data_IF_301833283309
#
_entry.id   IF_301833283309
#
_cell.length_a   1.000
_cell.length_b   1.000
_cell.length_c   1.000
_cell.angle_alpha   90.00
_cell.angle_beta   90.00
_cell.angle_gamma   90.00
#
_symmetry.space_group_name_H-M   'P 1'
#
loop_
_entity.id
_entity.type
_entity.pdbx_description
1 polymer ?
#
# COMPACT_ATOMS: atom_id res chain seq x y z
N UNK A 1 -25.53 -11.22 -20.12
CA UNK A 1 -24.14 -11.41 -20.58
C UNK A 1 -24.33 -9.33 -20.93
N UNK A 2 -22.91 -8.50 -21.05
CA UNK A 2 -23.05 -7.46 -21.12
C UNK A 2 -21.85 -7.43 -22.32
N UNK A 3 -22.41 -6.96 -23.42
CA UNK A 3 -21.22 -7.11 -24.87
C UNK A 3 -19.84 -6.39 -24.34
N UNK A 4 -19.11 -6.59 -25.50
CA UNK A 4 -18.23 -5.14 -26.06
C UNK A 4 -18.97 -4.16 -25.72
N UNK A 5 -18.03 -2.89 -25.41
CA UNK A 5 -18.66 -1.37 -25.38
C UNK A 5 -18.43 -1.13 -26.91
N UNK A 6 -19.01 -0.10 -27.47
CA UNK A 6 -19.01 0.21 -28.78
C UNK A 6 -18.14 1.70 -28.55
N UNK A 7 -18.00 1.85 -27.63
CA UNK A 7 -16.69 2.92 -27.87
C UNK A 7 -15.84 3.01 -25.77
N UNK A 8 -15.00 3.45 -26.27
CA UNK A 8 -13.91 3.71 -25.45
C UNK A 8 -14.32 4.49 -23.81
N UNK A 9 -15.19 5.75 -24.58
CA UNK A 9 -15.85 6.31 -23.70
C UNK A 9 -17.27 5.51 -22.56
N UNK A 10 -17.75 4.32 -23.20
CA UNK A 10 -18.87 3.34 -22.58
C UNK A 10 -18.39 2.99 -21.05
N UNK A 11 -16.74 2.87 -21.50
CA UNK A 11 -16.29 2.27 -19.67
C UNK A 11 -16.10 3.31 -18.87
N UNK A 12 -16.46 4.60 -18.95
CA UNK A 12 -16.67 5.37 -18.08
C UNK A 12 -17.97 5.15 -17.16
N UNK A 13 -19.01 4.71 -17.90
CA UNK A 13 -20.55 4.34 -17.06
C UNK A 13 -20.18 3.26 -16.45
N UNK A 14 -19.28 2.64 -17.04
CA UNK A 14 -19.18 0.87 -15.88
C UNK A 14 -18.18 1.05 -15.15
N UNK A 15 -17.59 2.13 -15.17
CA UNK A 15 -16.13 2.16 -14.37
C UNK A 15 -15.35 1.16 -14.62
N UNK A 16 -14.19 1.30 -15.80
CA UNK A 16 -13.68 0.14 -16.23
C UNK A 16 -12.49 1.17 -16.89
N UNK A 17 -11.41 0.42 -16.98
CA UNK A 17 -10.04 0.50 -17.64
C UNK A 17 -9.77 -0.35 -18.67
N UNK A 18 -9.00 -0.34 -19.49
CA UNK A 18 -8.48 -1.10 -20.63
C UNK A 18 -7.43 -1.96 -20.56
N UNK A 19 -7.69 -3.83 -20.41
CA UNK A 19 -6.45 -4.08 -20.56
C UNK A 19 -5.82 -3.88 -22.19
N UNK A 20 -4.58 -4.51 -22.93
CA UNK A 20 -4.16 -4.87 -24.13
C UNK A 20 -3.50 -5.99 -23.59
N UNK A 21 -3.26 -6.69 -24.56
CA UNK A 21 -2.83 -8.40 -24.38
C UNK A 21 -2.55 -8.64 -25.76
N UNK A 22 -1.39 -8.99 -25.87
CA UNK A 22 -0.55 -9.40 -27.00
C UNK A 22 -0.67 -10.45 -26.88
N UNK A 23 -1.31 -11.67 -28.21
CA UNK A 23 -1.43 -12.94 -28.13
C UNK A 23 -0.76 -13.36 -29.07
N UNK A 24 0.46 -12.67 -29.34
CA UNK A 24 2.06 -13.55 -29.71
C UNK A 24 2.88 -14.02 -28.82
N UNK A 25 2.86 -12.70 -27.73
CA UNK A 25 4.32 -12.64 -26.72
C UNK A 25 3.63 -12.45 -25.12
N UNK A 26 2.28 -12.89 -24.88
CA UNK A 26 1.41 -12.41 -24.00
C UNK A 26 1.61 -11.07 -23.18
N UNK A 27 2.36 -10.15 -23.57
CA UNK A 27 2.40 -8.99 -22.46
C UNK A 27 1.05 -8.94 -22.85
N UNK A 28 1.25 -8.01 -21.29
CA UNK A 28 -0.37 -7.52 -20.88
C UNK A 28 0.26 -5.53 -20.31
N UNK A 29 -0.53 -5.05 -20.74
CA UNK A 29 -0.49 -3.59 -20.07
C UNK A 29 -1.89 -2.83 -19.81
N UNK A 30 -2.18 -2.28 -18.88
CA UNK A 30 -3.29 -2.15 -18.24
C UNK A 30 -2.92 -0.47 -18.54
N UNK A 31 -4.08 0.00 -19.49
CA UNK A 31 -4.18 1.47 -19.63
C UNK A 31 -5.89 2.26 -19.04
N UNK A 32 -5.26 3.33 -18.53
CA UNK A 32 -6.50 4.32 -18.06
C UNK A 32 -7.63 4.96 -19.45
N UNK A 33 -8.92 5.06 -19.62
CA UNK A 33 -9.68 5.15 -20.42
C UNK A 33 -9.41 6.55 -21.41
N UNK A 34 -8.61 7.76 -20.07
CA UNK A 34 -8.19 8.67 -21.07
C UNK A 34 -6.61 8.65 -21.05
N UNK A 35 -5.61 7.96 -20.42
CA UNK A 35 -4.50 8.09 -21.32
C UNK A 35 -4.29 7.29 -22.87
N UNK A 36 -5.40 6.10 -22.85
CA UNK A 36 -5.62 5.37 -23.88
C UNK A 36 -5.88 6.17 -25.07
N UNK A 37 -7.17 6.91 -24.58
CA UNK A 37 -7.90 8.10 -25.38
C UNK A 37 -6.79 8.93 -26.00
N UNK A 38 -5.97 9.46 -25.59
CA UNK A 38 -4.63 11.02 -25.86
C UNK A 38 -3.83 9.99 -26.38
N UNK A 39 -3.16 8.62 -26.33
CA UNK A 39 -2.11 8.02 -27.30
C UNK A 39 -2.96 7.56 -28.38
N UNK A 40 -4.31 6.99 -28.99
CA UNK A 40 -4.94 6.69 -29.84
C UNK A 40 -5.18 8.47 -30.84
N UNK A 41 -5.43 9.39 -30.07
CA UNK A 41 -5.19 10.77 -30.55
C UNK A 41 -3.96 11.01 -31.01
N UNK A 42 -2.68 10.73 -30.65
CA UNK A 42 -1.56 11.00 -31.04
C UNK A 42 -1.09 10.30 -32.24
N UNK A 43 -1.22 9.18 -31.87
CA UNK A 43 -1.60 8.44 -33.48
C UNK A 43 -2.12 8.56 -34.34
N UNK A 44 -3.23 9.38 -34.35
CA UNK A 44 -4.45 9.40 -35.53
C UNK A 44 -5.28 8.12 -35.46
N UNK A 45 -5.25 7.42 -34.71
CA UNK A 45 -6.47 6.27 -34.10
C UNK A 45 -8.23 6.46 -33.67
N UNK A 46 -8.86 5.14 -34.08
CA UNK A 46 -10.22 5.62 -33.40
C UNK A 46 -10.04 5.56 -32.29
N UNK A 47 -11.02 5.68 -31.06
CA UNK A 47 -11.64 5.35 -30.44
C UNK A 47 -12.90 4.53 -30.06
N UNK A 48 -13.29 4.21 -31.20
CA UNK A 48 -14.14 3.14 -31.58
C UNK A 48 -13.60 1.68 -31.10
N UNK A 49 -14.43 0.91 -29.99
CA UNK A 49 -13.77 -0.43 -29.45
C UNK A 49 -13.32 -1.27 -30.40
N UNK A 50 -13.77 -1.51 -31.48
CA UNK A 50 -14.17 -2.78 -32.71
C UNK A 50 -12.56 -1.87 -33.02
N UNK A 51 -11.54 -0.93 -32.76
CA UNK A 51 -11.09 -0.72 -33.67
C UNK A 51 -10.07 -0.12 -33.44
N UNK A 52 -9.95 -0.13 -32.04
CA UNK A 52 -8.81 -0.09 -30.87
C UNK A 52 -7.75 -0.08 -31.08
N UNK A 53 -7.68 -2.01 -31.18
CA UNK A 53 -6.32 -2.65 -31.76
C UNK A 53 -5.76 -2.57 -32.80
N UNK A 54 -6.14 -1.89 -34.04
CA UNK A 54 -5.88 -1.63 -35.66
C UNK A 54 -4.77 -0.54 -35.59
N UNK A 55 -4.93 0.09 -34.55
CA UNK A 55 -3.77 1.00 -34.27
C UNK A 55 -2.52 0.84 -33.23
N UNK A 56 -2.48 0.05 -32.98
CA UNK A 56 -1.58 -0.56 -32.22
C UNK A 56 -0.81 -0.99 -32.35
N UNK A 57 0.30 -1.27 -31.60
CA UNK A 57 1.40 -2.23 -31.56
C UNK A 57 2.11 -2.55 -30.32
N UNK A 58 2.57 -4.37 -29.94
CA UNK A 58 3.07 -4.48 -28.81
C UNK A 58 4.48 -3.85 -28.66
N UNK A 59 4.43 -3.71 -27.72
CA UNK A 59 5.09 -2.11 -26.50
C UNK A 59 6.67 -3.20 -26.29
N UNK A 60 6.26 -4.21 -26.33
CA UNK A 60 7.25 -4.84 -25.73
C UNK A 60 8.44 -5.19 -26.63
N UNK A 61 9.68 -5.00 -26.07
CA UNK A 61 10.63 -4.62 -26.89
C UNK A 61 11.37 -6.01 -27.17
N UNK A 62 11.52 -6.06 -29.05
CA UNK A 62 11.40 -6.83 -29.38
C UNK A 62 10.38 -7.67 -30.21
N UNK A 63 9.10 -7.41 -29.79
CA UNK A 63 7.74 -8.30 -30.38
C UNK A 63 7.02 -7.43 -31.25
N UNK A 64 6.75 -5.98 -31.41
CA UNK A 64 6.17 -5.25 -32.15
C UNK A 64 4.94 -5.77 -32.84
N UNK A 65 4.02 -6.99 -32.45
CA UNK A 65 2.87 -7.55 -33.29
C UNK A 65 1.85 -6.54 -33.19
N UNK A 66 0.88 -7.13 -34.41
CA UNK A 66 -0.17 -5.96 -34.25
C UNK A 66 -1.46 -7.08 -33.67
N UNK A 67 -1.01 -8.12 -33.17
CA UNK A 67 -1.83 -9.28 -32.86
C UNK A 67 -2.22 -8.98 -31.17
N UNK A 68 -3.18 -8.04 -31.07
CA UNK A 68 -3.50 -7.43 -29.74
C UNK A 68 -5.08 -7.92 -29.52
N UNK A 69 -5.63 -7.39 -28.36
CA UNK A 69 -6.69 -7.94 -27.65
C UNK A 69 -7.15 -7.22 -26.36
N UNK A 70 -8.18 -5.83 -27.02
CA UNK A 70 -8.58 -5.34 -25.87
C UNK A 70 -9.50 -5.89 -24.78
N UNK A 71 -9.30 -5.56 -23.69
CA UNK A 71 -10.35 -6.10 -22.90
C UNK A 71 -10.81 -5.39 -21.38
N UNK A 72 -12.16 -5.16 -21.72
CA UNK A 72 -12.70 -4.11 -20.27
C UNK A 72 -12.18 -5.02 -19.00
N UNK A 73 -11.37 -4.01 -17.74
CA UNK A 73 -10.96 -4.59 -16.89
C UNK A 73 -12.14 -3.56 -15.74
N UNK A 74 -13.20 -4.09 -15.03
CA UNK A 74 -14.10 -3.57 -14.28
C UNK A 74 -13.44 -3.26 -13.56
N UNK A 75 -13.35 -2.22 -12.37
CA UNK A 75 -13.00 -1.52 -11.26
C UNK A 75 -12.43 -2.49 -10.28
N UNK A 76 -12.17 -3.93 -10.44
CA UNK A 76 -11.28 -5.06 -9.09
C UNK A 76 -9.86 -4.34 -9.37
N UNK A 77 -9.06 -4.00 -10.76
CA UNK A 77 -7.76 -3.49 -10.62
C UNK A 77 -7.15 -1.74 -10.69
N UNK A 78 -7.67 -1.57 -10.08
CA UNK A 78 -7.06 -0.04 -9.27
C UNK A 78 -5.71 -0.46 -8.52
N UNK A 79 -5.24 -1.68 -8.76
CA UNK A 79 -3.87 -2.19 -7.73
C UNK A 79 -2.70 -2.76 -8.27
N UNK A 80 -2.64 -2.35 -9.58
CA UNK A 80 -1.11 -2.68 -10.27
C UNK A 80 -0.44 -1.70 -10.67
N UNK A 81 -1.06 -0.41 -10.61
CA UNK A 81 -0.24 0.92 -11.55
C UNK A 81 -0.65 2.16 -11.59
N UNK A 82 -1.56 2.47 -10.47
CA UNK A 82 -1.50 3.72 -9.37
C UNK A 82 -0.24 3.42 -8.63
N UNK A 83 0.80 4.40 -8.87
CA UNK A 83 1.37 4.83 -7.66
C UNK A 83 0.15 5.76 -6.89
N UNK A 84 -0.13 4.44 -6.00
CA UNK A 84 -1.06 4.48 -4.70
C UNK A 84 -0.05 5.72 -4.61
N UNK A 85 -1.08 6.83 -4.79
CA UNK A 85 -1.46 8.01 -3.67
C UNK A 85 -2.32 7.86 -2.81
N UNK A 86 -1.24 7.10 -1.30
CA UNK A 86 -1.76 7.10 -0.43
C UNK A 86 -3.11 7.89 0.20
N UNK A 87 -4.40 7.34 -0.11
CA UNK A 87 -5.24 8.20 0.08
C UNK A 87 -4.90 8.70 1.50
N UNK A 88 -5.76 10.41 1.62
CA UNK A 88 -4.88 10.84 3.29
C UNK A 88 -5.47 9.91 4.27
N UNK A 89 -6.43 9.15 4.37
CA UNK A 89 -6.86 8.19 5.61
C UNK A 89 -5.60 7.62 5.86
N UNK A 90 -5.27 6.47 4.31
CA UNK A 90 -4.27 5.89 4.48
C UNK A 90 -2.82 6.14 4.92
N UNK A 91 -2.38 7.43 4.44
CA UNK A 91 -1.11 8.63 4.72
C UNK A 91 -0.82 8.43 6.17
N UNK A 92 -2.23 8.82 6.99
CA UNK A 92 -2.52 8.92 8.20
C UNK A 92 -2.43 7.37 8.69
N UNK A 93 -2.73 6.79 8.66
CA UNK A 93 -2.54 5.03 9.16
C UNK A 93 -1.13 4.46 8.82
N UNK A 94 -0.52 4.97 7.82
CA UNK A 94 1.04 4.60 7.57
C UNK A 94 2.08 5.21 8.54
N UNK A 95 1.34 6.60 8.60
CA UNK A 95 2.31 7.35 9.64
C UNK A 95 2.13 6.91 11.04
N UNK A 96 0.60 6.43 11.37
CA UNK A 96 0.65 5.71 13.23
C UNK A 96 1.68 4.86 12.92
N UNK A 97 1.24 3.97 12.03
CA UNK A 97 2.37 2.47 11.71
C UNK A 97 4.20 2.77 12.11
N UNK A 98 4.44 4.02 10.93
CA UNK A 98 5.96 4.57 11.39
C UNK A 98 5.75 4.74 12.81
N UNK A 99 5.73 5.37 13.14
CA UNK A 99 5.38 6.43 14.49
C UNK A 99 5.51 5.39 15.40
N UNK A 100 4.88 4.04 15.44
CA UNK A 100 5.20 2.99 16.47
C UNK A 100 6.04 2.34 16.37
N UNK A 101 6.82 1.87 14.92
CA UNK A 101 8.10 1.58 14.60
C UNK A 101 9.14 2.21 15.05
N UNK A 102 8.90 3.79 15.09
CA UNK A 102 9.98 4.59 15.67
C UNK A 102 10.28 4.58 17.42
N UNK A 103 8.85 4.28 17.72
CA UNK A 103 9.34 4.34 18.95
C UNK A 103 9.79 3.50 19.38
N UNK A 104 8.97 1.83 19.01
CA UNK A 104 9.87 0.37 19.09
C UNK A 104 11.36 0.67 19.12
N UNK A 105 12.40 1.37 17.83
CA UNK A 105 13.19 1.91 17.48
C UNK A 105 14.08 2.26 18.38
N UNK A 106 13.31 3.26 19.16
CA UNK A 106 13.80 4.54 20.50
C UNK A 106 13.79 4.16 21.43
N UNK A 107 13.17 2.63 22.26
CA UNK A 107 13.25 1.98 23.33
C UNK A 107 14.56 1.28 23.34
N UNK A 108 14.80 1.83 24.66
CA UNK A 108 16.06 0.95 25.25
C UNK A 108 16.72 -0.46 24.99
N UNK A 109 17.72 -0.89 25.09
CA UNK A 109 18.39 -2.26 24.43
C UNK A 109 17.61 -2.80 25.74
N UNK A 110 16.84 -4.50 25.38
CA UNK A 110 16.46 -5.10 26.82
C UNK A 110 14.83 -4.74 27.18
N UNK A 111 14.11 -4.08 26.67
CA UNK A 111 12.62 -3.96 26.26
C UNK A 111 12.14 -5.23 25.32
N UNK A 112 11.24 -5.66 25.42
CA UNK A 112 10.48 -6.60 25.11
C UNK A 112 9.94 -5.84 23.59
N UNK A 113 9.56 -5.71 22.98
CA UNK A 113 9.61 -5.20 21.27
C UNK A 113 8.85 -6.21 20.42
N UNK A 114 8.45 -7.63 20.82
CA UNK A 114 7.70 -8.18 20.08
C UNK A 114 6.06 -7.88 20.66
N UNK A 115 5.57 -7.06 20.31
CA UNK A 115 4.05 -6.44 21.20
C UNK A 115 3.53 -6.86 19.84
N UNK A 116 1.97 -6.57 20.31
CA UNK A 116 0.62 -6.71 19.11
C UNK A 116 0.61 -5.69 18.33
N UNK A 117 1.23 -4.49 18.74
CA UNK A 117 0.98 -3.01 18.02
C UNK A 117 2.40 -2.99 17.04
N UNK A 118 3.11 -3.69 16.90
CA UNK A 118 4.13 -3.94 16.24
C UNK A 118 4.07 -4.55 15.11
N UNK A 119 3.49 -5.42 15.25
CA UNK A 119 2.69 -6.80 14.19
C UNK A 119 1.57 -5.94 13.82
N UNK A 120 0.74 -5.36 14.08
CA UNK A 120 0.29 -4.02 13.06
C UNK A 120 0.61 -3.98 12.57
N UNK A 121 1.77 -2.53 13.18
CA UNK A 121 2.06 -1.84 12.09
C UNK A 121 3.36 -2.42 11.10
N UNK A 122 3.94 -3.40 11.57
CA UNK A 122 4.51 -4.57 10.09
C UNK A 122 3.58 -4.46 9.14
N UNK A 123 2.49 -5.42 9.76
CA UNK A 123 0.99 -5.63 8.44
C UNK A 123 0.90 -4.67 7.80
N UNK A 124 0.70 -3.57 8.58
CA UNK A 124 -0.03 -2.30 7.73
C UNK A 124 1.01 -1.97 6.30
N UNK A 125 2.14 -1.54 7.01
CA UNK A 125 3.57 -1.21 6.26
C UNK A 125 3.60 -1.98 5.24
N UNK A 126 3.55 -3.30 5.80
CA UNK A 126 3.99 -4.29 4.41
C UNK A 126 3.31 -4.13 2.93
N UNK A 127 1.52 -3.91 3.69
CA UNK A 127 0.24 -4.00 2.57
C UNK A 127 0.98 -2.72 1.63
N UNK A 128 1.91 -1.70 1.95
CA UNK A 128 2.23 -0.99 1.07
C UNK A 128 3.74 -1.18 0.54
N UNK A 129 4.90 -1.33 0.96
CA UNK A 129 6.52 -1.81 0.37
C UNK A 129 6.29 -2.68 -0.26
N UNK A 130 5.26 -3.69 -0.02
CA UNK A 130 5.22 -5.38 -0.50
C UNK A 130 7.21 -5.58 -0.87
N UNK A 131 7.59 -5.25 0.21
CA UNK A 131 9.20 -6.03 0.39
C UNK A 131 9.14 -6.35 2.12
N UNK A 132 9.46 -8.30 1.49
CA UNK A 132 9.04 -8.42 2.79
C UNK A 132 10.60 -8.42 3.66
N UNK A 133 11.42 -8.23 3.13
CA UNK A 133 12.74 -8.20 3.50
C UNK A 133 13.34 -7.33 5.18
N UNK A 134 12.94 -5.92 4.70
CA UNK A 134 13.23 -4.75 5.64
C UNK A 134 12.69 -5.25 6.72
N UNK A 135 11.19 -5.62 6.67
CA UNK A 135 9.91 -6.17 8.08
C UNK A 135 10.36 -6.92 8.56
N UNK A 136 11.17 -8.18 7.65
CA UNK A 136 11.76 -9.53 8.53
C UNK A 136 12.95 -9.15 9.45
N UNK A 137 13.33 -8.55 8.93
CA UNK A 137 15.11 -7.79 9.46
C UNK A 137 14.62 -7.30 10.93
N UNK A 138 13.14 -6.37 10.44
CA UNK A 138 12.98 -5.11 12.04
C UNK A 138 12.41 -6.12 12.47
N UNK A 139 11.49 -7.69 12.64
CA UNK A 139 10.89 -8.37 13.54
C UNK A 139 11.88 -9.03 14.06
N UNK A 140 13.11 -10.19 13.06
CA UNK A 140 13.98 -11.15 14.07
C UNK A 140 14.95 -10.11 15.12
N UNK A 141 15.15 -8.57 14.44
CA UNK A 141 15.79 -7.84 15.25
C UNK A 141 15.38 -7.45 16.59
N UNK A 142 13.78 -7.29 16.30
CA UNK A 142 12.96 -7.35 17.41
C UNK A 142 12.61 -8.21 18.51
N UNK A 143 12.36 -9.32 18.05
CA UNK A 143 12.27 -10.71 19.04
C UNK A 143 13.54 -10.72 19.41
N UNK A 144 14.53 -10.49 19.47
CA UNK A 144 15.53 -10.50 20.15
C UNK A 144 15.93 -10.23 21.75
N UNK A 145 15.46 -10.97 23.01
CA UNK A 145 16.19 -10.44 23.81
C UNK A 145 17.25 -10.17 24.45
N UNK A 146 17.75 -8.83 24.87
CA UNK A 146 18.77 -8.09 24.88
C UNK A 146 19.65 -7.58 23.84
N UNK A 147 18.98 -7.44 22.87
CA UNK A 147 19.58 -6.71 22.10
C UNK A 147 20.70 -5.59 22.34
N UNK A 148 22.07 -5.41 21.73
CA UNK A 148 22.89 -4.62 22.23
C UNK A 148 22.56 -3.00 21.00
N UNK A 149 23.36 -1.82 21.24
CA UNK A 149 23.30 -0.95 20.43
C UNK A 149 23.63 -0.99 19.09
N UNK A 150 24.37 -2.02 18.60
CA UNK A 150 24.43 -2.45 17.38
C UNK A 150 23.66 -3.17 16.62
N UNK A 151 23.34 -3.92 16.97
CA UNK A 151 21.96 -4.59 16.76
C UNK A 151 20.32 -3.89 16.22
N UNK A 152 20.82 -2.52 16.27
CA UNK A 152 19.72 -1.53 16.35
C UNK A 152 18.63 -1.31 15.39
N UNK A 153 17.56 -1.03 15.18
CA UNK A 153 16.34 -1.64 14.76
C UNK A 153 16.28 -0.30 13.89
N UNK A 154 17.31 0.71 13.71
CA UNK A 154 17.25 1.95 13.17
C UNK A 154 17.66 1.60 11.63
N UNK A 155 18.24 1.11 11.36
CA UNK A 155 18.76 0.67 9.34
C UNK A 155 17.27 -0.20 9.08
N UNK A 156 16.88 -1.33 9.34
CA UNK A 156 15.67 -1.57 8.91
C UNK A 156 14.65 -0.34 8.90
N UNK A 157 14.56 0.16 9.44
CA UNK A 157 13.35 1.45 9.79
C UNK A 157 13.57 2.46 8.92
N UNK A 158 14.78 2.64 8.66
CA UNK A 158 15.14 3.48 7.18
C UNK A 158 15.01 3.18 6.27
N UNK A 159 15.37 1.88 5.84
CA UNK A 159 14.73 1.04 4.24
C UNK A 159 13.20 0.92 4.38
N UNK A 160 12.67 0.91 5.67
CA UNK A 160 11.45 0.86 5.19
C UNK A 160 10.43 2.77 5.12
N UNK A 161 11.01 3.30 5.51
CA UNK A 161 10.36 4.49 5.38
C UNK A 161 11.28 4.81 3.95
N UNK A 162 12.41 4.86 3.86
CA UNK A 162 13.08 5.26 2.36
C UNK A 162 11.97 4.38 1.25
N UNK A 163 11.37 3.37 1.17
CA UNK A 163 10.95 2.39 0.76
C UNK A 163 9.22 3.08 0.47
N UNK A 164 9.04 3.71 1.53
CA UNK A 164 7.27 4.13 1.42
C UNK A 164 7.25 5.66 0.91
N UNK A 165 8.05 6.31 1.28
CA UNK A 165 8.67 7.74 0.30
C UNK A 165 9.08 7.48 -1.17
N UNK A 166 9.77 6.53 -1.60
CA UNK A 166 9.97 6.18 -2.84
C UNK A 166 8.27 5.91 -3.67
N UNK A 167 7.45 4.94 -2.55
CA UNK A 167 5.94 5.04 -3.05
C UNK A 167 5.17 5.94 -3.19
N UNK A 168 5.52 7.31 -2.86
CA UNK A 168 4.66 8.39 -2.44
C UNK A 168 3.92 8.35 -1.08
N UNK A 169 4.67 7.97 -0.01
CA UNK A 169 4.38 8.37 1.18
C UNK A 169 5.17 9.51 1.58
N UNK A 170 4.62 10.77 1.76
CA UNK A 170 4.90 12.08 1.91
C UNK A 170 5.38 11.62 3.44
N UNK A 171 6.11 11.41 4.20
CA UNK A 171 6.50 12.00 5.87
C UNK A 171 5.39 13.00 6.06
N UNK A 172 4.43 13.15 6.78
CA UNK A 172 3.95 14.00 7.49
C UNK A 172 4.86 14.70 8.53
N UNK A 173 4.84 16.36 8.68
CA UNK A 173 5.53 16.96 9.21
C UNK A 173 5.26 16.59 10.73
N UNK A 174 4.29 16.28 11.52
CA UNK A 174 3.73 15.93 12.65
C UNK A 174 4.07 15.04 13.50
N UNK A 175 4.47 13.91 12.78
CA UNK A 175 5.22 12.61 13.67
C UNK A 175 6.60 12.91 14.10
N UNK A 176 7.22 14.38 14.14
CA UNK A 176 8.79 14.64 14.41
C UNK A 176 8.82 14.83 16.27
N UNK A 177 7.15 14.94 16.51
CA UNK A 177 6.82 15.08 18.01
C UNK A 177 7.20 13.62 18.39
N UNK A 178 7.89 13.66 19.37
CA UNK A 178 8.09 12.03 19.90
C UNK A 178 6.94 12.02 20.48
N UNK A 179 6.81 10.38 20.60
CA UNK A 179 5.12 9.30 21.14
C UNK A 179 5.26 9.87 22.46
N UNK A 180 6.09 10.24 22.96
CA UNK A 180 6.35 10.81 24.51
C UNK A 180 4.80 11.50 25.20
N UNK A 181 5.14 12.61 23.94
CA UNK A 181 3.73 13.70 24.23
C UNK A 181 2.65 13.44 23.57
N UNK A 182 2.15 12.08 23.37
CA UNK A 182 1.15 11.88 22.89
C UNK A 182 0.15 11.65 24.18
N UNK A 183 -0.97 12.43 24.04
CA UNK A 183 -1.28 11.84 25.48
C UNK A 183 -2.46 10.28 24.96
N UNK A 184 -1.53 9.30 25.42
CA UNK A 184 -1.90 8.08 25.50
C UNK A 184 -3.29 7.74 26.30
N UNK A 185 -3.35 8.93 27.16
CA UNK A 185 -4.19 8.97 28.31
C UNK A 185 -5.36 9.51 28.23
N UNK A 186 -6.05 9.52 26.85
CA UNK A 186 -7.23 9.80 26.37
C UNK A 186 -7.93 8.07 26.62
N UNK A 187 -9.04 8.33 27.30
CA UNK A 187 -9.72 7.37 27.65
C UNK A 187 -10.37 6.88 26.29
N UNK A 188 -10.60 5.62 26.01
CA UNK A 188 -11.42 4.77 24.69
C UNK A 188 -12.38 5.93 24.34
N UNK A 189 -12.60 6.11 22.83
CA UNK A 189 -13.61 6.34 22.48
C UNK A 189 -15.25 6.15 23.15
N UNK A 190 -16.30 6.95 23.75
CA UNK A 190 -17.47 5.98 24.24
C UNK A 190 -18.10 5.18 23.20
N UNK A 191 -18.25 3.97 23.61
CA UNK A 191 -18.73 2.94 22.92
C UNK A 191 -17.46 2.37 22.01
N UNK A 192 -16.14 2.18 22.22
CA UNK A 192 -15.20 1.19 21.53
C UNK A 192 -15.05 -0.17 22.36
N UNK A 193 -15.17 -0.11 22.94
CA UNK A 193 -15.01 -1.39 24.22
C UNK A 193 -16.38 -1.62 25.02
N UNK A 194 -17.71 -2.53 24.97
CA UNK A 194 -18.43 -2.92 25.63
C UNK A 194 -17.86 -3.26 26.89
N UNK A 195 -18.23 -2.49 27.77
CA UNK A 195 -18.24 -2.42 29.23
C UNK A 195 -18.56 -4.44 30.00
N UNK A 196 -17.35 -4.81 29.52
CA UNK A 196 -17.69 -6.06 30.47
C UNK A 196 -17.31 -5.74 31.68
N UNK A 197 -18.12 -5.86 32.80
CA UNK A 197 -18.22 -5.89 34.42
C UNK A 197 -16.78 -6.93 34.24
N UNK A 198 -16.63 -6.44 35.40
CA UNK A 198 -15.91 -7.58 36.55
C UNK A 198 -14.71 -8.22 36.32
N UNK A 199 -14.12 -7.53 36.86
CA UNK A 199 -12.45 -8.02 37.65
C UNK A 199 -12.23 -7.06 38.81
N UNK A 200 -12.32 -7.57 39.69
CA UNK A 200 -12.42 -6.87 41.16
C UNK A 200 -10.81 -7.20 41.03
N UNK A 201 -10.73 -6.11 42.27
CA UNK A 201 -9.03 -5.66 42.54
C UNK A 201 -8.51 -6.79 43.36
N UNK A 202 -7.69 -7.49 42.64
CA UNK A 202 -6.38 -8.36 43.37
C UNK A 202 -5.71 -7.66 44.75
N UNK A 203 -6.97 -7.60 46.08
CA UNK A 203 -6.19 -6.88 47.52
C UNK A 203 -4.39 -6.92 47.53
N UNK A 204 -3.53 -6.14 47.60
CA UNK A 204 -2.29 -5.97 47.54
C UNK A 204 -2.39 -6.42 49.17
N UNK A 205 -2.30 -7.64 49.95
CA UNK A 205 -1.68 -7.51 51.13
C UNK A 205 -2.63 -7.44 52.77
N UNK A 206 -2.60 -8.40 54.04
CA UNK A 206 -2.16 -8.31 55.13
C UNK A 206 -2.00 -9.38 55.38
N UNK A 207 -1.39 -9.31 56.06
CA UNK A 207 -0.62 -10.62 57.40
C UNK A 207 0.36 -11.73 56.60
#
# INVERSE_FOLDING_TARGET
MVGNPKRLSDLNQIKADVRISCRDCRFEEDWTVDALSKHLLAIGGSTTWSELTRHLRCRRAGCGSPRLRAIPVPYARRQANAKRQISKLDQETVATAVGILEDAAARSPGRTVNTLEIRLALLTVHKYTRDAEPIRLLWERAGRAGRTTDEGLGEPLKAIRHRLEHLGWIAPRVLTEPTKTWPWSSPAPPGWLASDDGLAPLDEGRA
#
